data_IF_831115690302
#
_entry.id   IF_831115690302
#
_cell.length_a   1.000
_cell.length_b   1.000
_cell.length_c   1.000
_cell.angle_alpha   90.00
_cell.angle_beta   90.00
_cell.angle_gamma   90.00
#
_symmetry.space_group_name_H-M   'P 1'
#
loop_
_entity.id
_entity.type
_entity.pdbx_description
1 polymer ?
#
# COMPACT_ATOMS: atom_id res chain seq x y z
N UNK A 1 25.22 28.19 -0.86
CA UNK A 1 24.40 27.25 -1.22
C UNK A 1 23.09 26.95 -0.55
N UNK A 2 22.03 26.42 -0.42
CA UNK A 2 21.02 26.28 0.31
C UNK A 2 21.00 25.01 1.18
N UNK A 3 20.33 24.92 2.84
CA UNK A 3 20.20 23.63 3.49
C UNK A 3 18.87 23.14 2.60
N UNK A 4 18.58 21.69 2.18
CA UNK A 4 17.50 21.15 2.51
C UNK A 4 17.46 20.06 3.01
N UNK A 5 16.32 19.68 3.91
CA UNK A 5 16.60 18.50 5.22
C UNK A 5 15.64 17.47 4.23
N UNK A 6 16.25 16.76 3.97
CA UNK A 6 15.53 15.27 3.56
C UNK A 6 15.73 14.29 4.23
N UNK A 7 14.31 13.67 4.13
CA UNK A 7 13.72 12.81 5.41
C UNK A 7 14.09 11.19 4.21
N UNK A 8 14.92 10.42 4.23
CA UNK A 8 15.41 9.04 3.98
C UNK A 8 14.54 8.49 4.52
N UNK A 9 13.70 7.82 3.81
CA UNK A 9 12.81 6.52 4.45
C UNK A 9 12.73 5.13 3.62
N UNK A 10 12.96 4.42 4.17
CA UNK A 10 13.11 2.89 3.79
C UNK A 10 12.30 1.39 4.09
N UNK A 11 12.37 0.11 3.62
CA UNK A 11 11.55 -0.45 4.56
C UNK A 11 12.70 -1.50 5.24
N UNK A 12 12.10 -1.70 6.48
CA UNK A 12 12.92 -2.96 6.91
C UNK A 12 13.25 -3.94 6.88
N UNK A 13 13.77 -5.27 7.30
CA UNK A 13 14.05 -6.48 7.36
C UNK A 13 12.70 -7.23 8.40
N UNK A 14 11.97 -6.63 9.09
CA UNK A 14 11.05 -7.53 9.85
C UNK A 14 10.19 -8.22 9.32
N UNK A 15 9.94 -9.47 10.49
CA UNK A 15 9.17 -10.79 9.68
C UNK A 15 7.86 -10.65 10.77
N UNK A 16 6.31 -11.12 10.46
CA UNK A 16 6.25 -11.36 8.96
C UNK A 16 6.22 -10.15 8.31
N UNK A 17 5.76 -8.61 8.61
CA UNK A 17 5.56 -7.96 7.86
C UNK A 17 6.64 -6.63 8.56
N UNK A 18 6.96 -6.41 7.47
CA UNK A 18 8.07 -5.23 7.05
C UNK A 18 8.25 -4.00 7.54
N UNK A 19 8.61 -3.20 8.19
CA UNK A 19 8.30 -1.56 8.59
C UNK A 19 9.22 -0.81 8.02
N UNK A 20 8.14 0.31 8.01
CA UNK A 20 9.02 1.72 6.98
C UNK A 20 9.80 2.57 8.42
N UNK A 21 11.11 2.65 7.91
CA UNK A 21 12.04 3.40 8.56
C UNK A 21 12.38 4.34 8.21
N UNK A 22 12.45 6.00 9.01
CA UNK A 22 13.39 7.14 8.43
C UNK A 22 14.11 7.85 8.76
N UNK A 23 15.30 8.29 8.49
CA UNK A 23 15.63 9.71 8.98
C UNK A 23 16.53 10.82 8.20
N UNK A 24 16.58 11.99 8.77
CA UNK A 24 17.33 13.35 7.98
C UNK A 24 18.65 13.67 7.75
N UNK A 25 18.31 13.54 6.44
CA UNK A 25 19.84 14.43 6.18
C UNK A 25 19.91 15.61 5.82
N UNK A 26 21.13 16.43 6.34
CA UNK A 26 21.13 17.86 5.73
C UNK A 26 21.69 17.93 4.50
N UNK A 27 20.78 18.18 3.14
CA UNK A 27 22.02 17.79 1.91
C UNK A 27 22.29 19.73 1.51
N UNK A 28 23.64 19.70 1.16
CA UNK A 28 23.87 21.16 0.61
C UNK A 28 23.82 21.12 -0.51
N UNK A 29 22.57 22.17 -0.88
CA UNK A 29 22.43 21.94 -2.83
C UNK A 29 21.36 22.97 -3.33
N UNK A 30 21.58 23.70 -4.40
CA UNK A 30 20.89 25.28 -5.00
C UNK A 30 19.36 24.74 -4.73
N UNK A 31 19.23 23.43 -4.98
CA UNK A 31 17.73 23.33 -5.37
C UNK A 31 17.89 21.37 -5.53
N UNK A 32 17.17 20.43 -4.71
CA UNK A 32 16.94 19.38 -5.98
C UNK A 32 16.02 18.86 -7.11
N UNK A 33 16.86 19.01 -8.51
CA UNK A 33 15.85 18.70 -9.21
C UNK A 33 16.10 17.36 -10.07
N UNK A 34 16.92 16.27 -9.54
CA UNK A 34 17.09 14.91 -10.13
C UNK A 34 17.88 14.19 -8.67
N UNK A 35 17.57 13.07 -8.92
CA UNK A 35 17.74 11.78 -7.88
C UNK A 35 19.43 11.96 -7.87
N UNK A 36 20.17 11.93 -8.73
CA UNK A 36 21.72 12.38 -8.77
C UNK A 36 22.30 13.74 -7.65
N UNK A 37 21.34 14.32 -7.34
CA UNK A 37 21.85 15.66 -6.12
C UNK A 37 21.71 14.97 -4.99
N UNK A 38 20.91 14.08 -4.75
CA UNK A 38 21.06 13.24 -3.12
C UNK A 38 22.29 12.06 -3.02
N UNK A 39 22.61 12.21 -2.34
CA UNK A 39 23.78 11.09 -2.19
C UNK A 39 22.97 9.70 -1.81
N UNK A 40 23.41 8.65 -2.09
CA UNK A 40 23.39 7.63 -1.27
C UNK A 40 23.94 7.67 0.30
N UNK A 41 23.64 7.28 1.23
CA UNK A 41 23.26 6.60 2.72
C UNK A 41 23.57 5.71 3.25
N UNK A 42 23.95 5.54 4.52
CA UNK A 42 24.17 3.98 4.79
C UNK A 42 23.72 4.24 6.11
N UNK A 43 23.11 3.13 6.88
CA UNK A 43 22.39 2.80 8.08
C UNK A 43 22.80 1.74 8.76
N UNK A 44 22.45 1.16 10.09
CA UNK A 44 22.89 0.08 11.08
C UNK A 44 21.59 -0.90 10.70
N UNK A 45 21.94 -1.99 10.02
CA UNK A 45 21.03 -2.84 9.70
C UNK A 45 20.89 -3.98 10.88
N UNK A 46 21.95 -4.05 11.87
CA UNK A 46 21.33 -4.44 13.08
C UNK A 46 20.23 -4.07 13.80
N UNK A 47 19.90 -3.43 13.78
CA UNK A 47 18.51 -2.23 14.66
C UNK A 47 17.41 -2.29 13.67
N UNK A 48 17.67 -2.78 12.39
CA UNK A 48 16.60 -3.11 11.70
C UNK A 48 16.17 -4.52 10.87
N UNK A 49 16.62 -5.54 11.79
CA UNK A 49 16.13 -6.81 10.91
C UNK A 49 16.66 -7.29 9.63
N UNK A 50 18.15 -6.36 8.91
CA UNK A 50 18.11 -6.94 8.16
C UNK A 50 20.18 -7.07 8.25
N UNK A 51 20.76 -6.36 8.90
CA UNK A 51 22.10 -7.61 9.56
C UNK A 51 22.07 -8.19 10.54
N UNK A 52 23.05 -8.84 10.68
CA UNK A 52 23.51 -9.48 12.03
C UNK A 52 25.22 -8.93 12.25
N UNK A 53 25.88 -9.17 13.85
CA UNK A 53 26.89 -8.47 13.99
C UNK A 53 27.30 -7.49 13.62
N UNK A 54 28.92 -7.53 13.12
CA UNK A 54 29.79 -6.82 13.92
C UNK A 54 29.87 -5.91 12.06
N UNK A 55 29.24 -6.17 10.68
CA UNK A 55 29.50 -5.74 9.71
C UNK A 55 27.91 -5.35 9.19
N UNK A 56 26.98 -4.50 10.18
CA UNK A 56 26.01 -4.12 9.95
C UNK A 56 25.65 -2.70 8.94
N UNK A 57 26.65 -2.53 8.54
CA UNK A 57 26.32 -1.18 7.61
C UNK A 57 25.25 -1.72 6.44
N UNK A 58 24.25 -0.90 5.55
CA UNK A 58 23.65 -0.99 4.51
C UNK A 58 23.33 0.42 4.02
N UNK A 59 23.17 0.56 2.96
CA UNK A 59 23.06 1.28 1.87
C UNK A 59 21.82 2.02 1.78
N UNK A 60 21.14 3.25 1.83
CA UNK A 60 20.22 3.52 0.95
C UNK A 60 20.46 4.39 0.14
N UNK A 61 19.85 3.76 -0.99
CA UNK A 61 19.83 4.18 -2.65
C UNK A 61 19.15 5.20 -3.11
N UNK A 62 18.58 6.63 -3.10
CA UNK A 62 17.20 6.86 -3.52
C UNK A 62 16.88 6.48 -5.11
N UNK A 63 15.46 6.67 -4.81
CA UNK A 63 14.97 6.06 -5.76
C UNK A 63 13.62 6.99 -5.91
N UNK A 64 13.16 7.54 -5.35
CA UNK A 64 11.79 8.68 -5.47
C UNK A 64 12.05 9.67 -4.83
N UNK A 65 11.64 10.85 -4.79
CA UNK A 65 11.56 12.12 -4.10
C UNK A 65 10.40 13.05 -4.41
N UNK A 66 9.86 13.60 -3.14
CA UNK A 66 8.63 14.90 -3.22
C UNK A 66 8.97 15.46 -2.10
N UNK A 67 8.47 16.87 -2.64
CA UNK A 67 8.38 17.79 -1.73
C UNK A 67 7.55 17.38 -0.08
N UNK A 68 8.33 17.90 0.36
CA UNK A 68 7.88 17.28 1.88
C UNK A 68 6.28 18.39 2.79
N UNK A 69 4.93 17.67 2.33
CA UNK A 69 4.26 17.86 2.43
C UNK A 69 3.58 18.15 3.74
N UNK A 70 4.53 17.92 5.09
CA UNK A 70 4.42 18.30 6.63
C UNK A 70 4.98 19.90 6.49
N UNK A 71 5.83 20.37 5.36
CA UNK A 71 6.63 21.68 5.76
C UNK A 71 6.44 22.63 4.72
N UNK A 72 4.96 22.99 3.98
CA UNK A 72 4.76 23.31 3.17
C UNK A 72 5.58 24.88 2.51
N UNK A 73 6.26 25.38 1.49
CA UNK A 73 6.65 26.18 1.64
C UNK A 73 8.34 26.26 2.01
N UNK A 74 8.97 25.18 2.35
CA UNK A 74 10.11 25.21 2.78
C UNK A 74 10.87 24.32 1.40
N UNK A 75 12.31 23.75 1.38
CA UNK A 75 12.59 23.10 0.36
C UNK A 75 12.92 21.72 0.55
N UNK A 76 12.15 21.62 2.19
CA UNK A 76 12.77 20.35 2.21
C UNK A 76 11.64 19.04 1.58
N UNK A 77 12.26 17.57 1.72
CA UNK A 77 11.50 16.70 0.54
C UNK A 77 11.55 15.41 1.51
N UNK A 78 11.07 14.75 1.15
CA UNK A 78 11.16 13.04 1.39
C UNK A 78 12.14 12.33 0.22
N UNK A 79 12.31 11.50 0.79
CA UNK A 79 13.37 10.88 0.10
C UNK A 79 12.94 8.87 -0.04
N UNK A 80 12.32 8.27 -0.75
CA UNK A 80 12.29 6.84 -0.54
C UNK A 80 13.50 6.14 -1.25
N UNK A 81 14.09 5.19 -0.54
CA UNK A 81 15.12 4.83 -0.79
C UNK A 81 14.96 2.97 -0.80
N UNK A 82 15.65 2.27 -1.26
CA UNK A 82 16.11 1.00 -1.63
C UNK A 82 16.98 0.54 -1.09
N UNK A 83 17.05 -0.64 -0.23
CA UNK A 83 18.28 -1.28 0.17
C UNK A 83 19.02 -1.81 -0.51
N UNK A 84 20.27 -1.66 -0.40
CA UNK A 84 21.54 -2.21 -1.01
C UNK A 84 22.49 -3.15 0.24
N UNK A 85 23.17 -3.58 -0.67
CA UNK A 85 24.59 -4.35 0.54
C UNK A 85 25.55 -3.49 0.27
N UNK A 86 27.09 -3.29 0.87
CA UNK A 86 27.77 -2.83 0.48
C UNK A 86 28.63 -2.84 -0.07
N UNK A 87 28.44 -3.93 -0.71
CA UNK A 87 29.11 -4.24 -2.50
C UNK A 87 28.07 -3.38 -3.93
N UNK A 88 27.13 -3.16 -3.15
CA UNK A 88 26.34 -1.98 -4.23
C UNK A 88 24.93 -3.04 -4.84
N UNK A 89 25.06 -4.00 -4.61
CA UNK A 89 23.88 -5.37 -5.16
C UNK A 89 22.54 -4.98 -3.83
N UNK A 90 21.29 -5.64 -4.50
CA UNK A 90 20.22 -5.07 -4.09
C UNK A 90 20.54 -6.39 -2.97
N UNK A 91 20.03 -5.49 -1.53
CA UNK A 91 19.94 -6.14 -0.03
C UNK A 91 18.46 -7.47 -0.29
N UNK A 92 18.79 -8.48 0.43
CA UNK A 92 17.72 -9.34 0.31
C UNK A 92 16.31 -8.91 0.90
N UNK A 93 15.67 -7.35 1.63
CA UNK A 93 14.66 -7.37 1.96
C UNK A 93 14.12 -6.27 0.84
N UNK A 94 15.33 -5.82 -0.13
CA UNK A 94 14.78 -4.90 -1.18
C UNK A 94 13.95 -5.98 -2.07
N UNK A 95 12.32 -5.72 -1.69
CA UNK A 95 11.39 -6.28 -2.82
C UNK A 95 11.32 -5.34 -4.00
N UNK A 96 11.75 -4.05 -3.65
CA UNK A 96 11.30 -3.09 -5.20
C UNK A 96 12.40 -3.57 -6.45
N UNK A 97 13.58 -3.84 -6.24
CA UNK A 97 14.82 -4.27 -7.58
C UNK A 97 14.52 -5.79 -8.10
N UNK A 98 14.16 -6.72 -7.33
CA UNK A 98 12.53 -7.97 -8.51
C UNK A 98 11.77 -7.08 -9.42
N UNK A 99 10.88 -6.00 -8.84
CA UNK A 99 9.70 -5.60 -9.17
C UNK A 99 9.74 -4.85 -10.78
N UNK A 100 11.27 -3.61 -10.13
CA UNK A 100 12.05 -3.45 -11.21
C UNK A 100 12.04 -4.29 -12.72
N UNK A 101 12.63 -4.99 -12.43
CA UNK A 101 13.01 -6.57 -13.65
C UNK A 101 11.76 -6.80 -14.23
N UNK A 102 10.99 -7.31 -13.55
CA UNK A 102 9.29 -8.01 -13.87
C UNK A 102 8.92 -6.49 -15.08
N UNK A 103 9.22 -5.46 -14.47
CA UNK A 103 7.91 -3.89 -14.86
C UNK A 103 8.87 -3.60 -15.72
N UNK A 104 10.33 -3.87 -15.90
CA UNK A 104 10.59 -3.59 -17.89
C UNK A 104 10.69 -4.83 -18.26
N UNK A 105 10.54 -6.36 -17.86
CA UNK A 105 10.63 -7.21 -19.12
C UNK A 105 8.89 -7.27 -19.59
N UNK A 106 7.75 -6.45 -18.91
CA UNK A 106 6.54 -6.54 -20.00
C UNK A 106 6.23 -4.99 -19.45
N UNK A 107 6.50 -4.08 -20.14
CA UNK A 107 6.80 -2.92 -20.24
C UNK A 107 5.87 -2.32 -21.46
N UNK A 108 5.59 -3.40 -22.28
CA UNK A 108 4.74 -3.38 -23.55
C UNK A 108 3.29 -3.69 -23.30
N UNK A 109 3.22 -4.21 -22.18
CA UNK A 109 1.60 -4.36 -21.64
C UNK A 109 0.84 -3.39 -20.90
N UNK A 110 1.83 -1.94 -21.18
CA UNK A 110 1.01 -0.94 -20.60
C UNK A 110 0.14 -0.94 -19.00
N UNK A 111 0.62 -1.82 -17.97
CA UNK A 111 0.00 -2.38 -16.67
C UNK A 111 -0.17 -0.96 -15.97
N UNK A 112 -1.59 -1.04 -16.09
CA UNK A 112 -2.04 -0.27 -14.74
C UNK A 112 -2.16 -0.48 -13.34
N UNK A 113 -2.32 -0.36 -12.14
CA UNK A 113 -2.37 -0.54 -10.76
C UNK A 113 -3.36 0.31 -10.42
N UNK A 114 -4.22 0.21 -9.68
CA UNK A 114 -4.75 0.80 -8.59
C UNK A 114 -5.08 0.10 -7.26
N UNK A 115 -4.23 1.05 -6.13
CA UNK A 115 -4.59 0.41 -4.53
C UNK A 115 -5.66 0.70 -3.86
N UNK A 116 -6.71 0.17 -2.65
CA UNK A 116 -7.60 0.63 -2.13
C UNK A 116 -6.72 0.48 -0.91
N UNK A 117 -6.43 1.01 -0.11
CA UNK A 117 -5.47 0.96 1.35
C UNK A 117 -6.68 1.17 2.64
N UNK A 118 -7.14 -0.22 3.24
CA UNK A 118 -7.82 0.19 4.25
C UNK A 118 -6.72 0.44 5.55
N UNK A 119 -7.37 0.98 6.80
CA UNK A 119 -6.56 0.36 7.63
C UNK A 119 -7.38 0.86 8.86
N UNK A 120 -7.05 0.55 10.00
CA UNK A 120 -7.78 1.07 11.26
C UNK A 120 -7.06 1.72 12.44
N UNK A 121 -7.81 3.35 12.70
CA UNK A 121 -7.13 3.94 13.90
C UNK A 121 -7.54 3.41 15.41
N UNK A 122 -6.22 3.78 16.06
CA UNK A 122 -5.97 3.21 17.33
C UNK A 122 -5.57 4.63 18.56
N UNK A 123 -6.36 4.04 19.53
CA UNK A 123 -6.01 4.82 20.71
C UNK A 123 -5.31 3.82 21.76
N UNK A 124 -3.73 3.93 22.13
CA UNK A 124 -3.10 3.03 22.61
C UNK A 124 -3.59 1.53 22.10
N UNK A 125 -3.96 0.86 22.68
CA UNK A 125 -3.97 -0.64 22.06
C UNK A 125 -6.11 -0.84 21.93
N UNK A 126 -6.55 0.41 21.72
CA UNK A 126 -8.17 0.54 21.50
C UNK A 126 -8.77 0.71 20.47
N UNK A 127 -9.27 0.73 19.35
CA UNK A 127 -9.61 1.29 18.27
C UNK A 127 -10.33 2.63 18.62
N UNK A 128 -10.17 3.64 17.94
CA UNK A 128 -10.35 4.79 18.14
C UNK A 128 -11.77 5.00 18.30
N UNK A 129 -12.41 6.04 19.29
CA UNK A 129 -13.52 6.05 19.55
C UNK A 129 -14.41 4.77 20.29
N UNK A 130 -13.70 3.77 20.07
CA UNK A 130 -14.66 2.63 21.28
C UNK A 130 -14.67 3.12 22.66
N UNK A 131 -15.83 2.53 23.30
CA UNK A 131 -15.93 2.54 24.20
C UNK A 131 -14.43 1.98 25.65
N UNK A 132 -14.35 2.75 26.73
CA UNK A 132 -13.86 1.94 27.57
C UNK A 132 -13.98 0.50 27.95
N UNK A 133 -14.75 -0.20 27.85
CA UNK A 133 -15.65 -1.19 28.14
C UNK A 133 -16.59 -2.10 26.81
N UNK A 134 -16.84 -3.06 26.33
CA UNK A 134 -17.46 -3.26 25.46
C UNK A 134 -17.08 -3.08 24.13
N UNK A 135 -18.13 -2.94 23.28
CA UNK A 135 -18.37 -2.50 21.74
C UNK A 135 -18.91 -1.42 21.74
N UNK A 136 -18.81 -0.66 20.36
CA UNK A 136 -19.75 0.81 19.64
C UNK A 136 -21.10 -0.23 19.54
N UNK A 137 -21.50 0.23 18.76
CA UNK A 137 -23.37 -0.68 18.32
C UNK A 137 -22.19 -1.42 17.07
N UNK A 138 -23.36 -2.33 16.26
CA UNK A 138 -22.89 -3.16 15.33
C UNK A 138 -22.67 -2.42 14.07
N UNK A 139 -22.25 -3.11 13.31
CA UNK A 139 -21.67 -2.41 12.00
C UNK A 139 -22.72 -1.92 11.02
N UNK A 140 -22.73 -1.24 9.98
CA UNK A 140 -24.25 -0.59 9.59
C UNK A 140 -24.12 0.73 9.15
N UNK A 141 -24.13 2.13 10.14
CA UNK A 141 -24.06 3.22 10.25
C UNK A 141 -22.46 3.47 9.73
N UNK A 142 -21.42 3.26 9.76
CA UNK A 142 -20.41 3.84 9.78
C UNK A 142 -19.75 3.92 8.58
N UNK A 143 -19.95 3.06 7.65
CA UNK A 143 -19.97 3.11 6.19
C UNK A 143 -20.14 4.35 5.41
N UNK A 144 -19.18 5.01 5.15
CA UNK A 144 -19.47 6.43 4.37
C UNK A 144 -20.33 7.43 5.14
N UNK A 145 -20.17 7.19 7.13
CA UNK A 145 -21.07 7.93 7.77
C UNK A 145 -20.71 9.38 8.07
N UNK A 146 -21.40 10.15 8.65
CA UNK A 146 -21.80 11.36 8.94
C UNK A 146 -22.10 11.68 10.35
N UNK A 147 -21.57 11.70 11.35
CA UNK A 147 -21.98 12.23 12.69
C UNK A 147 -20.48 11.67 13.58
N UNK A 148 -20.71 12.26 14.91
CA UNK A 148 -19.60 12.07 15.86
C UNK A 148 -19.83 11.24 17.01
N UNK A 149 -20.80 10.31 16.60
CA UNK A 149 -21.59 9.05 16.72
C UNK A 149 -21.05 8.03 15.59
N UNK A 150 -21.20 8.09 14.61
CA UNK A 150 -20.66 7.24 13.76
C UNK A 150 -19.30 7.20 12.87
N UNK A 151 -18.54 8.30 13.32
CA UNK A 151 -17.17 9.04 12.39
C UNK A 151 -16.23 9.10 13.33
N UNK A 152 -15.11 8.22 13.36
CA UNK A 152 -14.08 8.07 14.36
C UNK A 152 -12.83 9.15 13.83
N UNK A 153 -11.92 10.09 13.89
CA UNK A 153 -10.51 10.76 13.35
C UNK A 153 -10.46 11.08 11.99
N UNK A 154 -11.54 11.64 11.19
CA UNK A 154 -11.57 12.12 10.57
C UNK A 154 -10.88 13.29 10.08
N UNK A 155 -10.15 13.87 11.07
CA UNK A 155 -9.78 15.17 10.93
C UNK A 155 -7.81 14.75 10.28
N UNK A 156 -7.68 13.82 10.98
CA UNK A 156 -6.02 12.71 10.74
C UNK A 156 -6.08 12.44 9.35
N UNK A 157 -7.68 11.53 8.55
CA UNK A 157 -7.95 11.65 7.34
C UNK A 157 -7.78 12.63 6.46
N UNK A 158 -8.81 13.49 6.66
CA UNK A 158 -8.51 14.89 5.61
C UNK A 158 -7.27 15.07 5.52
N UNK A 159 -6.36 15.63 7.06
CA UNK A 159 -5.52 15.81 6.73
C UNK A 159 -4.57 15.10 6.04
N UNK A 160 -4.18 13.86 6.34
CA UNK A 160 -3.74 12.89 5.23
C UNK A 160 -3.53 12.94 3.85
N UNK A 161 -5.10 12.80 3.81
CA UNK A 161 -5.32 13.23 2.01
C UNK A 161 -4.92 14.50 1.52
N UNK A 162 -4.95 15.66 2.20
CA UNK A 162 -4.38 17.40 1.72
C UNK A 162 -2.88 17.09 1.74
N UNK A 163 -2.13 15.77 2.62
CA UNK A 163 -0.52 16.01 2.16
C UNK A 163 -0.51 15.31 1.34
N UNK A 164 -0.82 13.89 1.03
CA UNK A 164 -0.37 13.39 -0.30
C UNK A 164 -1.50 14.22 -1.90
N UNK A 165 -1.90 14.57 -1.15
CA UNK A 165 -2.06 15.53 -2.72
C UNK A 165 -1.03 16.55 -2.89
N UNK A 166 -0.52 17.37 -1.93
CA UNK A 166 0.66 18.10 -1.64
C UNK A 166 1.46 17.55 -2.34
N UNK A 167 2.09 16.72 -1.59
CA UNK A 167 3.09 15.54 -2.24
C UNK A 167 3.29 15.25 -3.44
N UNK A 168 1.94 15.49 -4.45
CA UNK A 168 1.80 14.91 -6.06
C UNK A 168 1.66 13.57 -5.74
N UNK A 169 1.27 12.62 -4.61
CA UNK A 169 0.56 11.22 -4.37
C UNK A 169 -0.83 11.06 -5.11
N UNK A 170 -1.16 10.26 -6.39
CA UNK A 170 -2.21 10.12 -6.81
C UNK A 170 -3.09 9.42 -6.54
N UNK A 171 -3.82 10.11 -5.43
CA UNK A 171 -4.60 10.06 -4.46
C UNK A 171 -5.53 9.82 -5.49
N UNK A 172 -6.67 9.25 -5.51
CA UNK A 172 -8.07 9.23 -6.11
C UNK A 172 -9.26 9.74 -5.22
N UNK A 173 -9.08 9.27 -3.69
CA UNK A 173 -10.28 9.24 -3.03
C UNK A 173 -9.94 8.91 -1.62
N UNK A 174 -10.78 8.91 -0.77
CA UNK A 174 -11.32 8.44 0.90
C UNK A 174 -12.18 8.01 1.04
N UNK A 175 -12.42 7.00 2.07
CA UNK A 175 -13.84 7.04 2.67
C UNK A 175 -13.61 6.15 3.62
N UNK A 176 -14.75 6.31 4.63
CA UNK A 176 -15.25 5.61 6.08
C UNK A 176 -15.42 4.49 5.92
N UNK A 177 -14.88 3.34 5.91
CA UNK A 177 -15.25 2.11 5.99
C UNK A 177 -16.18 1.35 7.11
N UNK A 178 -16.44 0.02 7.22
CA UNK A 178 -17.53 -0.75 7.29
C UNK A 178 -17.14 -0.45 9.31
N UNK A 179 -16.39 -1.05 9.59
CA UNK A 179 -15.96 -0.51 10.81
C UNK A 179 -15.77 0.50 11.37
N UNK A 180 -16.12 0.74 12.71
CA UNK A 180 -15.91 2.25 13.26
C UNK A 180 -14.30 2.20 13.67
N UNK A 181 -13.97 3.58 13.20
CA UNK A 181 -12.52 3.88 13.23
C UNK A 181 -11.63 2.91 11.75
N UNK A 182 -12.41 2.66 11.15
CA UNK A 182 -11.95 2.34 9.79
C UNK A 182 -12.05 2.68 8.86
N UNK A 183 -10.73 3.18 7.95
CA UNK A 183 -10.90 3.97 6.75
C UNK A 183 -10.46 3.66 5.58
N UNK A 184 -10.76 4.25 4.46
CA UNK A 184 -9.83 3.70 3.57
C UNK A 184 -8.96 5.04 2.71
N UNK A 185 -8.10 4.92 1.90
CA UNK A 185 -7.76 5.90 0.85
C UNK A 185 -6.90 5.08 -0.36
N UNK A 186 -7.28 5.63 -1.57
CA UNK A 186 -6.85 4.73 -2.80
C UNK A 186 -6.20 5.72 -3.72
N UNK A 187 -5.19 4.81 -3.98
CA UNK A 187 -3.75 5.34 -5.31
C UNK A 187 -4.01 4.99 -6.33
N UNK A 188 -3.56 5.69 -7.51
CA UNK A 188 -3.50 5.27 -8.45
C UNK A 188 -4.30 6.21 -9.89
N UNK A 189 -4.51 5.59 -11.20
CA UNK A 189 -3.89 4.20 -11.57
C UNK A 189 -2.68 4.92 -11.83
N UNK A 190 -1.51 4.12 -11.71
CA UNK A 190 -0.24 4.15 -12.49
C UNK A 190 0.69 2.87 -12.16
N UNK A 191 1.58 2.95 -13.10
CA UNK A 191 2.07 1.54 -13.66
C UNK A 191 3.15 1.17 -11.81
N UNK A 192 3.46 -0.19 -11.98
CA UNK A 192 3.43 -1.32 -10.88
C UNK A 192 4.52 -0.18 -10.07
N UNK A 193 5.72 0.46 -10.59
CA UNK A 193 6.98 0.67 -9.66
C UNK A 193 6.28 1.95 -9.05
N UNK A 194 5.39 2.69 -9.72
CA UNK A 194 5.09 4.45 -9.23
C UNK A 194 4.39 3.67 -8.31
N UNK A 195 3.23 3.35 -8.48
CA UNK A 195 2.28 2.78 -7.13
C UNK A 195 2.82 2.56 -6.26
N UNK A 196 3.90 1.26 -6.03
CA UNK A 196 3.80 0.83 -4.66
C UNK A 196 4.87 1.78 -4.07
N UNK A 197 5.61 2.61 -4.86
CA UNK A 197 6.55 3.93 -4.38
C UNK A 197 5.30 4.94 -3.42
N UNK A 198 4.57 5.45 -4.10
CA UNK A 198 3.72 6.32 -3.37
C UNK A 198 2.97 5.84 -2.57
N UNK A 199 2.72 4.13 -2.48
CA UNK A 199 1.46 3.76 -1.14
C UNK A 199 2.40 4.04 -0.42
N UNK A 200 4.23 3.40 -0.62
CA UNK A 200 4.62 3.36 0.95
C UNK A 200 4.94 5.05 1.20
N UNK A 201 5.04 5.88 0.62
CA UNK A 201 4.96 7.22 0.57
C UNK A 201 3.79 7.82 1.57
N UNK A 202 2.37 7.44 0.90
CA UNK A 202 1.32 7.11 1.79
C UNK A 202 1.42 7.14 2.79
N UNK A 203 1.77 5.43 3.06
CA UNK A 203 1.43 4.82 4.57
C UNK A 203 2.84 5.81 5.58
N UNK A 204 4.21 6.05 5.17
CA UNK A 204 4.74 6.85 5.86
C UNK A 204 4.21 8.46 6.47
N UNK A 205 3.21 9.06 5.49
CA UNK A 205 2.75 9.78 5.32
C UNK A 205 1.38 9.86 6.93
N UNK A 206 0.67 8.64 6.65
CA UNK A 206 -0.36 8.50 7.80
C UNK A 206 -0.07 8.07 8.81
N UNK A 207 0.93 7.11 9.07
CA UNK A 207 2.06 7.16 10.21
C UNK A 207 2.52 8.52 10.96
N UNK A 208 3.11 9.35 10.46
CA UNK A 208 4.24 10.21 10.75
C UNK A 208 3.10 11.04 11.27
N UNK A 209 1.81 11.54 10.47
CA UNK A 209 0.73 12.28 10.81
C UNK A 209 -0.02 11.87 12.44
N UNK A 210 0.00 10.52 12.18
CA UNK A 210 -0.96 9.79 13.30
C UNK A 210 -0.23 10.09 14.68
N UNK A 211 1.30 10.24 14.72
CA UNK A 211 1.97 10.59 15.67
C UNK A 211 1.74 12.20 16.21
N UNK A 212 1.38 13.23 15.39
CA UNK A 212 0.73 14.72 15.60
C UNK A 212 -0.19 14.35 16.63
N UNK A 213 -1.40 13.43 15.54
CA UNK A 213 -2.27 13.46 16.35
C UNK A 213 -2.57 12.56 17.72
N UNK A 214 -1.62 12.10 17.93
CA UNK A 214 -1.68 10.66 19.53
C UNK A 214 -2.16 9.67 18.69
N UNK A 215 -2.57 8.91 17.48
CA UNK A 215 -3.44 8.19 17.28
C UNK A 215 -2.61 7.32 16.26
N UNK A 216 -2.67 6.21 16.29
CA UNK A 216 -1.66 5.24 15.45
C UNK A 216 -2.58 4.35 14.49
N UNK A 217 -2.14 4.24 12.94
CA UNK A 217 -2.98 3.53 11.97
C UNK A 217 -2.50 2.05 12.29
N UNK A 218 -3.63 0.87 12.17
CA UNK A 218 -2.94 -0.22 11.88
C UNK A 218 -3.18 -0.53 10.46
N UNK A 219 -2.46 -1.95 9.89
CA UNK A 219 -2.47 -2.27 8.45
C UNK A 219 -2.89 -3.72 8.86
N UNK A 220 -3.01 -4.30 10.18
CA UNK A 220 -3.56 -5.69 10.67
C UNK A 220 -4.81 -6.17 9.92
N UNK A 221 -4.72 -7.30 8.70
CA UNK A 221 -5.87 -7.54 8.31
C UNK A 221 -7.62 -8.21 9.23
N UNK A 222 -6.71 -8.45 10.44
CA UNK A 222 -7.47 -8.31 10.88
C UNK A 222 -7.61 -7.92 12.63
N UNK A 223 -7.88 -6.59 12.65
CA UNK A 223 -7.82 -6.06 13.60
C UNK A 223 -8.20 -6.18 15.20
N UNK A 224 -9.66 -6.17 15.23
CA UNK A 224 -10.28 -6.68 16.15
C UNK A 224 -11.32 -8.27 15.41
N UNK A 225 -11.09 -8.90 16.65
CA UNK A 225 -11.69 -10.56 16.43
C UNK A 225 -13.44 -10.15 16.53
N UNK A 226 -14.11 -11.23 15.90
CA UNK A 226 -15.49 -11.20 15.69
C UNK A 226 -15.96 -10.86 14.66
N UNK A 227 -16.91 -10.37 14.98
CA UNK A 227 -18.29 -9.83 13.89
C UNK A 227 -17.81 -8.15 13.42
N UNK A 228 -16.40 -8.22 13.33
CA UNK A 228 -16.04 -6.63 12.59
C UNK A 228 -15.35 -6.81 11.21
N UNK A 229 -15.34 -6.26 10.33
CA UNK A 229 -14.44 -6.12 9.25
C UNK A 229 -13.16 -6.42 9.44
N UNK A 230 -12.40 -7.03 8.35
CA UNK A 230 -11.15 -7.28 8.18
C UNK A 230 -10.60 -5.79 7.66
N UNK A 231 -9.34 -5.50 7.30
CA UNK A 231 -8.52 -4.33 6.31
C UNK A 231 -7.94 -5.21 5.28
N UNK A 232 -8.45 -4.61 4.00
CA UNK A 232 -7.99 -5.26 2.81
C UNK A 232 -6.96 -4.20 2.05
N UNK A 233 -6.12 -4.75 1.51
CA UNK A 233 -5.69 -3.52 0.02
C UNK A 233 -6.06 -3.82 -1.22
N UNK A 234 -7.08 -3.58 -1.83
CA UNK A 234 -7.73 -4.34 -3.02
C UNK A 234 -6.74 -3.71 -3.94
N UNK A 235 -6.78 -4.50 -5.18
CA UNK A 235 -5.46 -4.25 -6.12
C UNK A 235 -6.35 -4.30 -7.26
N UNK A 236 -6.98 -3.13 -8.07
CA UNK A 236 -7.53 -2.95 -9.28
C UNK A 236 -6.23 -3.14 -10.35
N UNK A 237 -6.77 -3.70 -11.32
CA UNK A 237 -5.49 -4.23 -12.64
C UNK A 237 -5.98 -4.20 -14.25
N UNK A 238 -5.52 -3.75 -14.71
CA UNK A 238 -5.74 -3.50 -16.27
C UNK A 238 -4.24 -3.89 -17.05
N UNK A 239 -4.09 -4.58 -17.95
CA UNK A 239 -3.12 -4.02 -19.22
C UNK A 239 -3.85 -2.89 -20.44
N UNK A 240 -3.09 -2.80 -21.64
CA UNK A 240 -3.62 -1.83 -22.53
C UNK A 240 -4.92 -2.94 -23.25
N UNK A 241 -4.30 -3.72 -23.30
CA UNK A 241 -5.50 -4.97 -24.72
C UNK A 241 -6.93 -4.82 -23.40
N UNK A 242 -6.33 -5.26 -21.84
CA UNK A 242 -8.10 -5.19 -21.10
C UNK A 242 -8.90 -4.05 -21.36
N UNK A 243 -8.03 -2.81 -21.41
CA UNK A 243 -8.78 -1.34 -21.63
C UNK A 243 -9.56 -0.98 -23.11
N UNK A 244 -9.30 -2.00 -24.10
CA UNK A 244 -9.54 -1.97 -25.67
C UNK A 244 -10.71 -2.75 -25.83
N UNK A 245 -11.06 -2.35 -27.31
CA UNK A 245 -12.60 -3.30 -27.08
C UNK A 245 -12.86 -4.78 -27.14
N UNK A 246 -13.19 -5.21 -26.38
CA UNK A 246 -13.47 -6.34 -26.26
C UNK A 246 -12.55 -7.07 -25.17
N UNK A 247 -11.73 -6.33 -24.43
CA UNK A 247 -10.96 -6.15 -23.22
C UNK A 247 -11.14 -7.46 -22.49
N UNK A 248 -12.89 -7.29 -22.22
CA UNK A 248 -13.27 -8.16 -21.32
C UNK A 248 -12.74 -9.59 -21.46
N UNK A 249 -12.61 -10.58 -22.73
CA UNK A 249 -12.05 -11.48 -22.75
C UNK A 249 -11.04 -11.84 -22.64
N UNK A 250 -10.02 -10.94 -22.41
CA UNK A 250 -8.97 -10.41 -21.94
C UNK A 250 -8.66 -10.82 -20.28
N UNK A 251 -9.40 -10.12 -19.65
CA UNK A 251 -9.81 -10.07 -18.41
C UNK A 251 -10.34 -11.56 -17.84
N UNK A 252 -11.11 -12.34 -18.51
CA UNK A 252 -11.67 -13.61 -18.29
C UNK A 252 -10.62 -14.38 -18.47
N UNK A 253 -9.29 -14.36 -19.42
CA UNK A 253 -8.10 -15.16 -19.58
C UNK A 253 -7.09 -14.87 -18.54
N UNK A 254 -7.20 -14.02 -17.94
CA UNK A 254 -6.02 -13.85 -16.84
C UNK A 254 -7.23 -14.39 -15.91
N UNK A 255 -8.33 -14.57 -15.26
CA UNK A 255 -9.08 -15.01 -14.63
C UNK A 255 -8.38 -16.81 -14.09
N UNK A 256 -8.06 -17.60 -14.98
CA UNK A 256 -7.66 -19.23 -15.28
C UNK A 256 -6.30 -18.79 -14.89
N UNK A 257 -5.26 -17.81 -15.61
CA UNK A 257 -3.98 -17.41 -15.01
C UNK A 257 -3.96 -17.49 -13.24
N UNK A 258 -4.75 -16.85 -12.91
CA UNK A 258 -4.38 -16.01 -11.18
C UNK A 258 -5.31 -17.19 -10.53
N UNK A 259 -6.20 -18.24 -11.06
CA UNK A 259 -6.50 -19.36 -10.45
C UNK A 259 -5.31 -20.33 -10.39
N UNK A 260 -4.75 -20.54 -10.98
CA UNK A 260 -3.76 -21.69 -11.13
C UNK A 260 -2.67 -21.01 -10.08
N UNK A 261 -2.25 -19.69 -10.26
CA UNK A 261 -1.56 -19.52 -9.03
C UNK A 261 -1.83 -18.76 -7.79
N UNK A 262 -3.06 -19.02 -7.64
CA UNK A 262 -3.76 -18.66 -6.26
C UNK A 262 -2.64 -18.74 -5.02
N UNK A 263 -2.35 -19.56 -4.56
CA UNK A 263 -1.47 -20.39 -3.45
C UNK A 263 -0.35 -19.65 -3.59
N UNK A 264 0.17 -18.88 -4.74
CA UNK A 264 1.49 -18.57 -4.71
C UNK A 264 1.27 -16.83 -4.65
N UNK A 265 -0.17 -16.54 -4.68
CA UNK A 265 -0.91 -14.62 -4.78
C UNK A 265 -1.38 -15.08 -2.89
N UNK A 266 -1.47 -15.72 -2.39
CA UNK A 266 -2.41 -15.96 -1.11
C UNK A 266 -0.47 -15.61 -0.21
N UNK A 267 0.50 -16.38 -0.65
CA UNK A 267 1.97 -16.32 -0.09
C UNK A 267 2.88 -15.16 0.45
N UNK A 268 1.92 -13.86 -0.39
CA UNK A 268 2.73 -12.48 -0.74
C UNK A 268 1.43 -11.72 -0.03
N UNK A 269 0.44 -12.47 -0.01
CA UNK A 269 -0.83 -11.29 0.30
C UNK A 269 -1.05 -10.56 1.70
N UNK A 270 0.07 -10.75 2.42
CA UNK A 270 0.00 -9.95 3.51
C UNK A 270 -0.10 -11.25 4.72
N UNK A 271 1.02 -11.06 5.54
CA UNK A 271 0.59 -11.74 6.96
C UNK A 271 -0.73 -11.85 7.59
N UNK A 272 -0.91 -12.49 8.23
CA UNK A 272 -2.33 -13.04 9.17
C UNK A 272 -3.57 -13.24 8.28
N UNK A 273 -3.30 -13.03 7.15
CA UNK A 273 -4.69 -13.11 6.00
C UNK A 273 -5.62 -13.93 6.03
N UNK A 274 -5.22 -15.08 6.96
CA UNK A 274 -6.11 -16.17 7.03
C UNK A 274 -7.60 -16.04 7.97
N UNK A 275 -6.79 -14.99 8.78
CA UNK A 275 -8.17 -14.36 9.72
C UNK A 275 -8.71 -13.74 9.35
N UNK A 276 -8.42 -12.73 8.30
CA UNK A 276 -9.59 -11.79 7.46
C UNK A 276 -10.36 -12.67 6.40
N UNK A 277 -9.68 -12.88 5.50
CA UNK A 277 -10.29 -14.39 4.11
C UNK A 277 -11.12 -15.56 4.94
N UNK A 278 -12.15 -15.77 5.35
CA UNK A 278 -12.38 -16.62 6.25
C UNK A 278 -13.92 -16.89 5.11
N UNK A 279 -14.53 -16.17 4.05
CA UNK A 279 -15.66 -16.42 3.43
C UNK A 279 -17.15 -15.00 4.33
N UNK A 280 -16.71 -14.79 5.36
CA UNK A 280 -17.77 -13.55 5.79
C UNK A 280 -16.61 -12.18 5.71
N UNK A 281 -17.68 -11.17 5.73
CA UNK A 281 -17.34 -9.85 5.57
C UNK A 281 -16.60 -9.48 3.82
N UNK A 282 -17.42 -9.56 3.27
CA UNK A 282 -17.62 -9.48 1.79
C UNK A 282 -15.70 -10.34 1.46
N UNK A 283 -15.26 -11.37 2.08
CA UNK A 283 -14.58 -11.96 1.34
C UNK A 283 -14.57 -13.35 0.94
N UNK A 284 -13.96 -14.12 0.07
CA UNK A 284 -13.59 -15.38 -0.59
C UNK A 284 -13.08 -16.22 0.59
N UNK A 285 -13.25 -17.23 0.86
CA UNK A 285 -12.21 -18.08 1.69
C UNK A 285 -10.49 -18.56 1.41
N UNK A 286 -10.23 -18.01 2.18
CA UNK A 286 -8.21 -18.06 1.61
C UNK A 286 -8.19 -19.21 0.80
N UNK A 287 -8.63 -20.25 1.00
CA UNK A 287 -8.33 -21.93 0.02
C UNK A 287 -8.88 -21.78 -1.36
N UNK A 288 -9.97 -20.84 -1.16
CA UNK A 288 -10.98 -20.94 -2.18
C UNK A 288 -10.93 -19.54 -3.58
N UNK A 289 -10.56 -19.98 -4.94
CA UNK A 289 -10.67 -18.55 -5.48
C UNK A 289 -11.74 -18.93 -6.28
N UNK A 290 -12.63 -17.70 -6.34
CA UNK A 290 -13.78 -17.54 -6.95
C UNK A 290 -13.82 -15.77 -8.10
N UNK A 291 -14.10 -15.64 -8.95
CA UNK A 291 -14.49 -14.48 -9.75
C UNK A 291 -16.10 -14.52 -10.22
N UNK A 292 -16.34 -13.02 -10.14
CA UNK A 292 -17.38 -12.76 -10.74
C UNK A 292 -17.65 -11.19 -11.04
N UNK A 293 -18.88 -10.85 -11.62
CA UNK A 293 -19.31 -9.97 -11.75
C UNK A 293 -19.96 -9.27 -10.47
N UNK A 294 -19.43 -7.97 -10.28
CA UNK A 294 -19.88 -7.13 -9.08
C UNK A 294 -20.21 -8.21 -7.69
N UNK A 295 -19.64 -9.51 -7.70
CA UNK A 295 -19.87 -9.87 -6.42
C UNK A 295 -18.36 -9.75 -5.44
N UNK A 296 -18.80 -8.74 -4.27
CA UNK A 296 -17.95 -8.87 -3.30
C UNK A 296 -17.61 -9.94 -2.53
N UNK A 297 -18.59 -11.01 -2.47
CA UNK A 297 -17.86 -12.23 -1.85
C UNK A 297 -16.72 -13.33 -2.39
N UNK A 298 -16.27 -12.47 -3.91
CA UNK A 298 -15.52 -13.31 -4.50
C UNK A 298 -13.49 -12.57 -4.25
N UNK A 299 -12.92 -14.02 -4.99
CA UNK A 299 -11.46 -13.35 -4.65
C UNK A 299 -11.35 -12.25 -5.58
N UNK A 300 -11.39 -11.96 -6.82
CA UNK A 300 -11.88 -11.42 -7.96
C UNK A 300 -12.81 -10.95 -8.48
N UNK A 301 -12.91 -9.49 -8.07
CA UNK A 301 -14.65 -8.77 -8.74
C UNK A 301 -14.28 -8.32 -9.87
N UNK A 302 -15.47 -8.38 -11.29
CA UNK A 302 -15.12 -7.48 -12.42
C UNK A 302 -16.10 -6.70 -12.12
N UNK A 303 -16.23 -5.18 -11.79
CA UNK A 303 -16.69 -4.08 -11.79
C UNK A 303 -17.68 -4.21 -12.72
N UNK A 304 -18.87 -4.03 -12.22
CA UNK A 304 -20.48 -3.80 -13.35
C UNK A 304 -20.34 -2.51 -14.35
N UNK A 305 -19.52 -1.64 -14.73
CA UNK A 305 -18.94 -1.03 -15.12
C UNK A 305 -17.98 -1.65 -16.63
N UNK A 306 -17.06 -1.92 -15.88
CA UNK A 306 -16.41 -2.72 -17.05
C UNK A 306 -17.22 -4.06 -17.16
N UNK A 307 -18.11 -4.76 -16.69
CA UNK A 307 -18.59 -5.81 -17.80
C UNK A 307 -19.72 -5.12 -18.84
N UNK A 308 -20.36 -4.07 -18.25
CA UNK A 308 -21.07 -3.21 -19.47
C UNK A 308 -20.36 -2.89 -20.25
N UNK A 309 -19.28 -1.88 -20.09
CA UNK A 309 -18.67 -2.04 -21.49
C UNK A 309 -17.47 -2.52 -22.14
N UNK A 310 -17.59 -3.96 -21.82
CA UNK A 310 -17.16 -5.04 -21.77
C UNK A 310 -15.64 -4.88 -22.20
N UNK A 311 -14.95 -3.84 -21.40
CA UNK A 311 -12.93 -3.46 -21.76
C UNK A 311 -13.36 -2.70 -20.09
N UNK A 312 -11.67 -2.98 -19.33
CA UNK A 312 -12.00 -2.21 -18.23
C UNK A 312 -10.61 -2.68 -17.17
N UNK A 313 -10.94 -2.94 -15.97
CA UNK A 313 -9.72 -3.76 -15.23
C UNK A 313 -10.79 -5.06 -14.26
N UNK A 314 -9.98 -5.28 -13.61
CA UNK A 314 -10.32 -6.33 -12.41
C UNK A 314 -9.90 -5.93 -10.99
N UNK A 315 -10.47 -6.66 -10.40
CA UNK A 315 -10.61 -6.05 -8.69
C UNK A 315 -9.64 -7.28 -8.18
N UNK A 316 -8.62 -7.38 -7.51
CA UNK A 316 -8.52 -8.21 -6.80
C UNK A 316 -8.56 -8.24 -5.42
N UNK A 317 -9.06 -8.87 -4.58
CA UNK A 317 -9.53 -8.35 -3.17
C UNK A 317 -8.49 -9.31 -2.31
N UNK A 318 -7.52 -9.99 -2.56
CA UNK A 318 -7.49 -10.90 -1.96
C UNK A 318 -5.91 -10.23 -1.06
N UNK A 319 -5.19 -9.24 -1.23
CA UNK A 319 -4.16 -8.77 -0.37
C UNK A 319 -4.60 -7.99 0.77
N UNK A 320 -4.31 -8.41 1.19
CA UNK A 320 -4.55 -8.00 3.30
C UNK A 320 -3.95 -6.48 2.60
N UNK A 321 -4.22 -5.43 3.84
CA UNK A 321 -3.62 -4.36 4.40
C UNK A 321 -2.48 -3.99 4.62
N UNK A 322 -1.62 -5.17 5.12
CA UNK A 322 -0.24 -5.45 5.15
C UNK A 322 0.23 -6.02 4.00
N UNK A 323 0.17 -6.12 3.30
CA UNK A 323 0.36 -6.25 1.34
C UNK A 323 1.87 -5.22 1.56
N UNK A 324 2.95 -6.26 1.09
CA UNK A 324 3.98 -5.40 0.18
C UNK A 324 3.29 -5.18 -0.75
N UNK A 325 3.07 -3.44 -1.74
CA UNK A 325 2.93 -3.53 -2.82
C UNK A 325 3.52 -3.77 -3.94
N UNK A 326 5.16 -3.72 -3.47
CA UNK A 326 5.88 -4.29 -4.50
C UNK A 326 5.96 -6.08 -5.04
N UNK A 327 5.72 -6.60 -4.12
CA UNK A 327 5.33 -8.18 -4.30
C UNK A 327 4.32 -8.72 -4.59
N UNK A 328 3.08 -7.44 -4.36
CA UNK A 328 1.76 -7.38 -4.75
C UNK A 328 1.34 -7.38 -6.66
N UNK A 329 2.31 -6.37 -6.65
CA UNK A 329 2.75 -5.30 -7.97
C UNK A 329 3.42 -6.96 -8.79
N UNK A 330 4.39 -7.19 -8.24
CA UNK A 330 5.55 -8.67 -8.71
C UNK A 330 4.61 -9.26 -9.28
N UNK A 331 3.98 -10.21 -8.63
CA UNK A 331 3.53 -11.50 -8.82
C UNK A 331 2.04 -11.17 -9.30
N UNK A 332 1.49 -10.23 -9.58
CA UNK A 332 0.39 -9.81 -10.79
C UNK A 332 0.80 -9.54 -12.57
N UNK A 333 1.83 -9.09 -12.04
CA UNK A 333 2.23 -8.43 -13.79
C UNK A 333 2.80 -10.60 -14.12
N UNK A 334 3.98 -11.25 -13.35
CA UNK A 334 4.40 -12.21 -13.32
C UNK A 334 3.00 -13.47 -14.27
N UNK A 335 1.90 -13.20 -13.29
CA UNK A 335 0.81 -13.79 -13.40
C UNK A 335 0.36 -13.60 -14.81
N UNK A 336 -0.02 -12.28 -14.89
CA UNK A 336 -1.24 -11.89 -15.78
C UNK A 336 -0.13 -11.88 -17.09
N UNK A 337 0.74 -11.11 -17.05
CA UNK A 337 1.45 -10.83 -18.49
C UNK A 337 2.46 -11.88 -18.99
N UNK A 338 2.97 -12.48 -18.08
CA UNK A 338 3.91 -13.66 -18.20
C UNK A 338 3.57 -15.03 -18.94
#
# INVERSE_FOLDING_TARGET
>A
MSKVMAEYIWIDGQRPTAKLRSKMKVVEVAEVRSLSDLPDWSFDGSSTYQAEGKKSDLMLRPVRFIANPLKPGTKDILVLCEVMNPDGSPHWSNTRAPLRQVAEKHAAEDAWFGLEQEYTLFEGNRPLGWPDKGFPAPQGGYYCGVGSDEVFGRKLVESHAEACLRAGIKLCGTNAEVMPAQWEFQVGPLPALEISDELWLARWLLYRMGEEFGISATLHPKPVKGDWNGTGCHTNFSTKSMREAGGIKVIEAAMEKLRARHEAHIAVYGAHNVERLTGQHETAPITVFRYGVSDRGSSIRIPLGTANDGRGYFEDRRPAANCDPYEVCRIMLETVCG
#
